data_IF_604303933164
#
_entry.id   IF_604303933164
#
_cell.length_a   1.000
_cell.length_b   1.000
_cell.length_c   1.000
_cell.angle_alpha   90.00
_cell.angle_beta   90.00
_cell.angle_gamma   90.00
#
_symmetry.space_group_name_H-M   'P 1'
#
loop_
_entity.id
_entity.type
_entity.pdbx_description
1 polymer ?
#
# COMPACT_ATOMS: atom_id res chain seq x y z
N UNK A 1 26.39 3.04 10.07
CA UNK A 1 25.66 4.01 9.61
C UNK A 1 25.28 4.98 10.17
N UNK A 2 25.09 6.68 10.25
CA UNK A 2 25.06 7.32 10.84
C UNK A 2 23.93 7.73 10.60
N UNK A 3 22.22 8.40 12.12
CA UNK A 3 21.20 8.43 11.79
C UNK A 3 20.35 9.48 10.60
N UNK A 4 21.72 10.57 10.59
CA UNK A 4 21.41 11.44 9.08
C UNK A 4 21.87 10.82 7.98
N UNK A 5 22.47 9.83 7.57
CA UNK A 5 22.48 9.12 6.28
C UNK A 5 21.09 8.35 6.28
N UNK A 6 20.62 7.89 7.37
CA UNK A 6 19.15 7.21 6.78
C UNK A 6 17.83 8.22 6.83
N UNK A 7 17.88 9.01 7.19
CA UNK A 7 17.06 10.43 7.11
C UNK A 7 17.29 10.97 5.99
N UNK A 8 18.30 11.34 5.21
CA UNK A 8 18.92 11.27 4.24
C UNK A 8 18.33 10.38 2.78
N UNK A 9 18.45 9.15 3.07
CA UNK A 9 17.94 7.75 2.17
C UNK A 9 16.31 8.32 1.97
N UNK A 10 15.61 8.14 3.02
CA UNK A 10 14.29 8.32 3.17
C UNK A 10 13.49 9.36 2.23
N UNK A 11 14.49 10.48 2.40
CA UNK A 11 14.20 11.69 1.72
C UNK A 11 14.63 11.99 0.29
N UNK A 12 15.52 11.10 0.13
CA UNK A 12 15.82 11.16 -1.51
C UNK A 12 15.00 9.91 -2.21
N UNK A 13 14.26 9.22 -1.85
CA UNK A 13 13.29 8.27 -2.35
C UNK A 13 12.15 8.46 -2.70
N UNK A 14 11.67 9.85 -1.49
CA UNK A 14 10.74 10.45 -1.89
C UNK A 14 10.60 11.56 -3.21
N UNK A 15 11.56 11.81 -3.22
CA UNK A 15 12.39 12.85 -4.41
C UNK A 15 12.40 12.34 -5.49
N UNK A 16 12.91 11.04 -5.36
CA UNK A 16 13.45 10.64 -6.80
C UNK A 16 12.05 9.85 -7.49
N UNK A 17 10.07 9.46 -6.97
CA UNK A 17 9.46 9.47 -7.15
C UNK A 17 8.76 10.04 -8.18
N UNK A 18 9.45 11.90 -8.27
CA UNK A 18 8.62 12.99 -8.87
C UNK A 18 9.73 12.78 -10.28
N UNK A 19 10.78 12.24 -11.03
CA UNK A 19 11.80 12.76 -11.64
C UNK A 19 11.52 11.15 -12.58
N UNK A 20 10.88 11.31 -13.47
CA UNK A 20 10.46 10.57 -15.01
C UNK A 20 11.28 9.19 -15.34
N UNK A 21 10.68 8.05 -15.90
CA UNK A 21 10.62 8.14 -17.08
C UNK A 21 11.71 7.02 -17.71
N UNK A 22 11.70 5.96 -18.23
CA UNK A 22 11.43 5.00 -19.34
C UNK A 22 11.88 3.33 -19.16
N UNK A 23 10.83 3.07 -20.13
CA UNK A 23 10.62 1.61 -19.81
C UNK A 23 11.36 0.47 -20.68
N UNK A 24 10.90 -0.77 -20.58
CA UNK A 24 10.83 -1.95 -21.94
C UNK A 24 9.70 -3.13 -21.01
N UNK A 25 9.08 -3.89 -22.18
CA UNK A 25 8.14 -4.68 -21.97
C UNK A 25 8.84 -5.99 -21.96
N UNK A 26 8.04 -7.24 -21.12
CA UNK A 26 7.93 -8.10 -21.15
C UNK A 26 7.12 -8.85 -20.84
N UNK A 27 5.73 -9.77 -21.23
CA UNK A 27 4.62 -10.56 -20.44
C UNK A 27 4.83 -11.51 -19.96
N UNK A 28 4.72 -11.97 -18.56
CA UNK A 28 4.31 -12.96 -18.11
C UNK A 28 3.04 -13.39 -17.68
N UNK A 29 2.58 -14.45 -18.01
CA UNK A 29 1.37 -15.09 -17.56
C UNK A 29 0.85 -15.46 -16.29
N UNK A 30 0.38 -15.06 -15.08
CA UNK A 30 -0.17 -15.52 -13.85
C UNK A 30 -1.44 -15.88 -13.98
N UNK A 31 -1.40 -17.51 -13.36
CA UNK A 31 -2.84 -18.19 -13.55
C UNK A 31 -3.52 -17.42 -12.69
N UNK A 32 -4.89 -16.96 -12.93
CA UNK A 32 -5.99 -16.48 -11.77
C UNK A 32 -6.46 -17.40 -10.93
N UNK A 33 -5.79 -17.22 -9.69
CA UNK A 33 -6.56 -18.03 -8.86
C UNK A 33 -8.08 -18.11 -8.84
N UNK A 34 -9.04 -18.89 -8.91
CA UNK A 34 -10.49 -18.04 -8.97
C UNK A 34 -11.01 -17.25 -8.37
N UNK A 35 -11.01 -15.93 -9.09
CA UNK A 35 -11.86 -14.96 -8.50
C UNK A 35 -13.52 -15.01 -8.05
N UNK A 36 -13.20 -15.21 -6.35
CA UNK A 36 -15.08 -15.21 -5.94
C UNK A 36 -15.54 -13.74 -6.36
N UNK A 37 -16.42 -13.51 -7.31
CA UNK A 37 -16.65 -12.79 -7.67
C UNK A 37 -18.18 -11.49 -6.72
N UNK A 38 -17.28 -11.70 -5.78
CA UNK A 38 -17.69 -10.25 -5.07
C UNK A 38 -16.80 -9.25 -4.80
N UNK A 39 -17.35 -8.49 -5.82
CA UNK A 39 -17.22 -7.06 -5.84
C UNK A 39 -18.00 -6.05 -4.71
N UNK A 40 -17.90 -6.16 -3.47
CA UNK A 40 -18.52 -5.84 -2.19
C UNK A 40 -17.53 -4.76 -2.03
N UNK A 41 -18.57 -3.47 -2.14
CA UNK A 41 -18.24 -1.92 -1.63
C UNK A 41 -17.93 -2.08 -0.46
N UNK A 42 -16.83 -0.88 0.24
CA UNK A 42 -16.33 -0.80 1.59
C UNK A 42 -17.64 -0.76 3.16
N UNK A 43 -18.91 -0.98 2.39
CA UNK A 43 -19.87 -1.10 3.40
C UNK A 43 -20.07 -2.43 3.67
N UNK A 44 -20.04 -3.91 2.82
CA UNK A 44 -20.30 -5.36 2.90
C UNK A 44 -19.19 -6.45 3.69
N UNK A 45 -18.56 -6.11 3.89
CA UNK A 45 -17.41 -6.47 4.37
C UNK A 45 -17.92 -7.11 6.02
N UNK A 46 -18.53 -8.46 6.17
CA UNK A 46 -19.51 -8.90 7.44
C UNK A 46 -18.44 -9.05 8.29
N UNK A 47 -18.56 -8.32 9.54
CA UNK A 47 -17.69 -7.85 10.55
C UNK A 47 -18.75 -8.64 12.05
N UNK A 48 -18.02 -10.12 12.06
CA UNK A 48 -18.02 -11.24 12.89
C UNK A 48 -17.84 -9.78 14.22
N UNK A 49 -19.14 -10.35 15.28
CA UNK A 49 -18.83 -9.22 16.35
C UNK A 49 -17.83 -9.33 17.13
N UNK A 50 -17.24 -7.96 17.24
CA UNK A 50 -15.89 -7.39 18.01
C UNK A 50 -17.03 -6.15 18.73
N UNK A 51 -16.34 -5.86 19.97
CA UNK A 51 -17.13 -4.58 20.75
C UNK A 51 -16.75 -3.44 19.63
N UNK A 52 -17.70 -2.43 20.13
CA UNK A 52 -17.70 -1.29 19.18
C UNK A 52 -16.93 -0.16 18.43
N UNK A 53 -15.58 -0.54 19.72
CA UNK A 53 -14.34 -0.07 19.30
C UNK A 53 -13.79 -0.54 17.96
N UNK A 54 -13.59 -2.19 18.18
CA UNK A 54 -12.68 -2.71 17.20
C UNK A 54 -13.50 -2.73 15.92
N UNK A 55 -15.00 -2.27 15.87
CA UNK A 55 -16.00 -2.64 14.35
C UNK A 55 -15.19 -0.73 13.90
N UNK A 56 -15.31 -0.17 15.17
CA UNK A 56 -14.67 1.38 14.33
C UNK A 56 -13.32 1.58 13.71
N UNK A 57 -12.22 0.99 14.18
CA UNK A 57 -10.96 1.05 13.82
C UNK A 57 -11.05 0.21 12.40
N UNK A 58 -12.03 -0.84 12.10
CA UNK A 58 -11.86 -1.64 10.95
C UNK A 58 -12.62 -0.82 9.79
N UNK A 59 -13.66 0.01 10.43
CA UNK A 59 -14.08 0.83 9.86
C UNK A 59 -13.11 1.98 9.41
N UNK A 60 -12.53 2.87 9.96
CA UNK A 60 -11.23 3.90 9.33
C UNK A 60 -10.26 2.56 8.92
N UNK A 61 -10.23 1.43 8.42
CA UNK A 61 -8.91 0.72 7.97
C UNK A 61 -9.87 0.81 6.60
N UNK A 62 -11.01 0.61 6.56
CA UNK A 62 -12.22 0.11 5.30
C UNK A 62 -12.33 1.55 4.10
N UNK A 63 -12.31 2.92 5.33
CA UNK A 63 -11.94 3.97 4.69
C UNK A 63 -10.91 4.39 3.82
N UNK A 64 -9.44 4.00 4.83
CA UNK A 64 -8.33 3.84 4.17
C UNK A 64 -8.34 3.72 2.62
N UNK A 65 -8.10 2.14 2.78
CA UNK A 65 -8.33 1.06 1.33
C UNK A 65 -9.59 2.10 0.43
N UNK A 66 -10.57 2.26 1.12
CA UNK A 66 -11.64 2.76 0.08
C UNK A 66 -11.11 4.13 -0.84
N UNK A 67 -10.66 5.05 0.13
CA UNK A 67 -10.65 6.67 -0.17
C UNK A 67 -9.23 6.86 -0.73
N UNK A 68 -8.31 6.12 -0.06
CA UNK A 68 -6.47 6.50 -0.74
C UNK A 68 -6.47 5.14 -1.39
N UNK A 69 -6.52 4.23 -1.32
CA UNK A 69 -6.66 3.24 -2.65
C UNK A 69 -7.17 3.17 -3.74
N UNK A 70 -8.36 2.80 -3.31
CA UNK A 70 -9.51 2.78 -4.75
C UNK A 70 -9.57 4.19 -5.34
N UNK A 71 -10.08 4.98 -4.51
CA UNK A 71 -10.64 6.76 -5.49
C UNK A 71 -9.20 7.57 -5.46
N UNK A 72 -8.41 6.83 -5.24
CA UNK A 72 -6.69 7.56 -5.07
C UNK A 72 -6.53 8.42 -4.68
N UNK A 73 -7.23 8.91 -3.75
CA UNK A 73 -7.59 9.82 -2.86
C UNK A 73 -6.48 10.22 -2.06
N UNK A 74 -4.87 9.95 -2.36
CA UNK A 74 -3.89 10.32 -1.44
C UNK A 74 -3.72 11.28 -0.50
N UNK A 75 -4.27 12.70 -0.65
CA UNK A 75 -4.26 13.13 0.04
C UNK A 75 -5.32 13.07 1.27
N UNK A 76 -6.10 12.04 1.11
CA UNK A 76 -7.25 11.79 2.30
C UNK A 76 -6.70 10.86 3.25
N UNK A 77 -5.00 10.33 3.23
CA UNK A 77 -4.12 9.87 4.19
C UNK A 77 -4.10 11.14 5.32
N UNK A 78 -4.30 12.66 5.34
CA UNK A 78 -4.02 13.50 6.24
C UNK A 78 -4.96 13.22 7.57
N UNK A 79 -6.58 12.97 7.08
CA UNK A 79 -7.76 12.96 7.97
C UNK A 79 -7.58 11.74 8.88
N UNK A 80 -7.02 10.74 8.04
CA UNK A 80 -7.21 8.93 8.45
C UNK A 80 -5.92 8.74 9.73
N UNK A 81 -5.05 9.25 9.59
CA UNK A 81 -3.80 8.81 10.60
C UNK A 81 -3.62 10.33 11.50
N UNK A 82 -2.56 9.79 12.73
CA UNK A 82 -2.28 10.75 13.76
C UNK A 82 -1.04 11.54 13.76
N UNK A 83 -0.91 12.52 13.88
CA UNK A 83 0.26 13.83 13.45
C UNK A 83 1.65 12.72 13.69
N UNK A 84 1.59 11.86 14.42
CA UNK A 84 2.83 11.28 14.43
C UNK A 84 2.99 9.97 13.90
N UNK A 85 1.89 9.20 12.92
CA UNK A 85 1.78 8.13 12.31
C UNK A 85 3.37 7.50 11.92
N UNK A 86 3.64 6.35 11.78
CA UNK A 86 4.67 5.75 11.11
C UNK A 86 4.10 4.66 10.33
N UNK A 87 5.03 4.93 8.58
CA UNK A 87 4.60 4.06 7.52
C UNK A 87 5.80 3.01 7.73
N UNK A 88 5.95 1.77 7.96
CA UNK A 88 7.19 0.87 7.79
C UNK A 88 7.20 -0.34 6.46
N UNK A 89 8.22 -0.16 6.24
CA UNK A 89 8.01 -0.74 4.32
C UNK A 89 8.98 -1.48 4.37
N UNK A 90 9.45 -2.29 5.42
CA UNK A 90 10.81 -3.49 5.52
C UNK A 90 11.93 -2.99 5.33
N UNK A 91 12.50 -3.34 4.22
CA UNK A 91 13.97 -3.25 3.81
C UNK A 91 13.51 -1.66 3.35
N UNK A 92 12.92 -1.10 2.98
CA UNK A 92 12.88 0.65 2.33
C UNK A 92 12.55 1.45 4.01
N UNK A 93 13.06 0.57 5.08
CA UNK A 93 12.75 1.85 6.08
C UNK A 93 11.63 2.28 6.97
N UNK A 94 11.68 3.32 7.47
CA UNK A 94 10.43 4.07 8.01
C UNK A 94 10.24 5.17 7.53
N UNK A 95 8.78 5.81 7.48
CA UNK A 95 8.49 6.86 6.77
C UNK A 95 7.50 7.68 8.17
N UNK A 96 7.76 8.73 8.79
CA UNK A 96 7.65 9.12 10.01
C UNK A 96 6.73 10.66 9.30
N UNK A 97 5.78 10.65 10.51
CA UNK A 97 5.16 11.79 10.37
C UNK A 97 3.72 12.11 9.19
N UNK A 98 2.65 12.38 9.85
CA UNK A 98 1.43 13.22 8.78
C UNK A 98 1.98 13.05 7.36
N UNK A 99 2.33 14.45 7.47
CA UNK A 99 2.53 14.98 6.12
C UNK A 99 3.68 14.20 4.97
N UNK A 100 4.38 13.65 5.47
CA UNK A 100 5.25 12.30 4.82
C UNK A 100 4.81 11.19 4.32
N UNK A 101 4.18 11.01 5.56
CA UNK A 101 3.35 9.61 4.86
C UNK A 101 2.01 9.48 4.06
N UNK A 102 1.12 10.99 4.30
CA UNK A 102 0.25 12.02 3.12
C UNK A 102 0.96 11.47 1.76
N UNK A 103 2.40 12.21 1.73
CA UNK A 103 2.92 12.36 0.54
C UNK A 103 3.67 10.85 -0.10
N UNK A 104 3.84 9.91 0.48
CA UNK A 104 4.29 8.54 0.61
C UNK A 104 2.73 8.01 -0.39
N UNK A 105 1.94 7.87 0.34
CA UNK A 105 0.36 7.47 -0.34
C UNK A 105 -0.16 7.93 -2.03
N UNK A 106 -0.26 9.52 -1.72
CA UNK A 106 -0.65 10.40 -2.90
C UNK A 106 0.84 10.21 -4.36
N UNK A 107 1.80 9.52 -4.24
CA UNK A 107 2.66 9.34 -4.69
C UNK A 107 2.58 8.02 -5.49
N UNK A 108 1.99 7.19 -4.56
CA UNK A 108 2.00 5.81 -4.56
C UNK A 108 0.73 5.50 -5.78
N UNK A 109 -0.20 6.41 -5.73
CA UNK A 109 -1.45 6.18 -6.05
C UNK A 109 -1.70 7.30 -7.72
N UNK A 110 -0.58 7.93 -7.71
CA UNK A 110 -0.28 9.02 -8.51
C UNK A 110 0.22 8.11 -9.64
N UNK A 111 1.12 7.24 -9.37
CA UNK A 111 2.24 6.46 -9.78
C UNK A 111 1.39 4.99 -10.58
N UNK A 112 0.36 4.98 -9.73
CA UNK A 112 -0.58 3.75 -10.04
C UNK A 112 -2.11 4.09 -10.42
N UNK A 113 -2.52 5.13 -11.37
CA UNK A 113 -3.70 5.83 -11.19
C UNK A 113 -5.14 5.15 -11.28
N UNK A 114 -4.58 3.90 -11.66
CA UNK A 114 -6.00 2.78 -11.44
C UNK A 114 -5.21 1.44 -10.68
N UNK A 115 -4.77 2.02 -9.71
CA UNK A 115 -4.62 1.15 -8.46
C UNK A 115 -6.05 0.43 -8.08
N UNK A 116 -6.19 -0.74 -7.62
CA UNK A 116 -7.18 -0.79 -6.80
C UNK A 116 -6.59 -2.18 -5.67
N UNK A 117 -7.53 -2.47 -4.42
CA UNK A 117 -7.73 -3.41 -3.56
C UNK A 117 -8.74 -4.21 -3.75
N UNK A 118 -8.24 -5.60 -3.89
CA UNK A 118 -9.23 -6.25 -3.51
C UNK A 118 -8.93 -7.68 -2.16
N UNK A 119 -9.80 -6.79 -1.36
CA UNK A 119 -9.69 -7.37 0.23
C UNK A 119 -10.68 -8.42 0.35
N UNK A 120 -9.34 -9.83 0.73
CA UNK A 120 -9.85 -11.11 1.37
C UNK A 120 -10.33 -11.42 2.87
N UNK A 121 -9.39 -10.81 3.29
CA UNK A 121 -9.79 -11.48 4.43
C UNK A 121 -9.22 -9.87 6.17
N UNK A 122 -10.33 -9.58 7.03
CA UNK A 122 -9.65 -8.62 7.54
C UNK A 122 -9.76 -9.08 9.35
N UNK A 123 -8.86 -9.15 9.75
CA UNK A 123 -8.76 -9.77 11.13
C UNK A 123 -8.59 -8.36 12.05
N UNK A 124 -9.30 -8.69 13.18
CA UNK A 124 -9.05 -7.36 14.04
C UNK A 124 -9.44 -7.61 15.47
N UNK A 125 -8.34 -6.95 16.10
CA UNK A 125 -8.23 -7.41 17.63
C UNK A 125 -7.92 -6.08 17.99
N UNK A 126 -8.27 -5.29 19.77
CA UNK A 126 -8.38 -4.12 20.20
C UNK A 126 -7.81 -3.10 19.32
N UNK A 127 -6.95 -2.72 19.27
CA UNK A 127 -6.35 -1.61 18.19
C UNK A 127 -5.91 -2.01 16.78
N UNK A 128 -5.85 -3.06 16.63
CA UNK A 128 -5.05 -3.91 15.45
C UNK A 128 -6.20 -4.44 14.67
N UNK A 129 -5.85 -4.12 13.27
CA UNK A 129 -6.42 -4.23 12.28
C UNK A 129 -5.68 -5.04 11.12
N UNK A 130 -5.59 -6.37 10.84
CA UNK A 130 -4.72 -7.10 9.55
C UNK A 130 -5.27 -7.39 8.72
N UNK A 131 -5.53 -6.45 7.14
CA UNK A 131 -5.72 -7.07 6.18
C UNK A 131 -5.03 -7.83 5.24
N UNK A 132 -5.30 -8.74 4.38
CA UNK A 132 -4.74 -9.46 3.29
C UNK A 132 -5.83 -9.18 2.10
N UNK A 133 -4.88 -8.90 1.51
CA UNK A 133 -5.42 -8.29 -0.33
C UNK A 133 -4.15 -8.38 -1.52
N UNK A 134 -4.74 -8.32 -2.55
CA UNK A 134 -4.20 -8.02 -3.48
C UNK A 134 -4.13 -6.99 -4.12
N UNK A 135 -3.30 -6.21 -4.42
CA UNK A 135 -3.55 -4.33 -5.02
C UNK A 135 -2.65 -5.06 -6.87
N UNK A 136 -3.98 -4.21 -7.42
CA UNK A 136 -3.26 -4.33 -8.72
C UNK A 136 -3.33 -2.95 -9.29
N UNK A 137 -2.34 -2.56 -10.26
CA UNK A 137 -2.60 -1.17 -11.48
C UNK A 137 -1.69 -0.90 -12.43
N UNK A 138 -1.35 -0.05 -12.90
CA UNK A 138 -1.01 0.38 -13.82
C UNK A 138 0.34 1.07 -13.91
N UNK A 139 1.21 0.83 -13.76
CA UNK A 139 2.84 1.74 -13.48
C UNK A 139 2.51 2.54 -14.53
N UNK A 140 2.32 3.57 -14.33
CA UNK A 140 2.63 5.22 -15.22
C UNK A 140 3.69 6.01 -14.44
N UNK A 141 4.11 5.71 -13.23
CA UNK A 141 5.30 6.46 -12.09
C UNK A 141 5.99 5.70 -12.05
N UNK A 142 7.30 6.39 -11.29
CA UNK A 142 7.67 5.84 -10.53
C UNK A 142 7.63 5.28 -9.49
N UNK A 143 7.77 4.32 -8.73
CA UNK A 143 7.30 3.76 -7.50
C UNK A 143 8.54 3.64 -6.29
N UNK A 144 8.90 4.27 -5.05
CA UNK A 144 9.71 3.76 -4.49
C UNK A 144 10.95 3.65 -5.06
N UNK A 145 11.64 4.75 -6.33
CA UNK A 145 12.67 4.48 -6.82
C UNK A 145 12.79 3.37 -7.89
N UNK A 146 11.69 2.74 -8.14
CA UNK A 146 11.11 1.93 -9.46
C UNK A 146 11.14 2.79 -10.72
N UNK A 147 11.73 3.23 -11.79
CA UNK A 147 11.00 3.49 -12.68
C UNK A 147 9.86 3.57 -12.85
N UNK A 148 8.91 4.06 -14.07
CA UNK A 148 7.81 3.74 -14.57
C UNK A 148 7.73 2.39 -15.80
N UNK A 149 7.28 1.83 -15.88
CA UNK A 149 7.14 0.59 -16.50
C UNK A 149 6.38 0.58 -17.57
N UNK A 150 5.56 1.57 -16.76
CA UNK A 150 4.12 1.22 -18.27
C UNK A 150 3.05 0.31 -17.95
N UNK A 151 3.78 -1.06 -17.20
CA UNK A 151 2.76 -2.39 -17.26
C UNK A 151 1.88 -2.70 -16.53
N UNK A 152 1.02 -3.48 -16.40
CA UNK A 152 -0.33 -3.71 -15.04
C UNK A 152 0.92 -4.45 -13.70
N UNK A 153 1.00 -4.18 -12.59
CA UNK A 153 1.98 -4.84 -11.83
C UNK A 153 0.63 -5.20 -10.63
N UNK A 154 1.18 -6.49 -10.11
CA UNK A 154 -0.15 -6.97 -9.16
C UNK A 154 0.74 -8.15 -8.34
N UNK A 155 0.27 -7.63 -7.05
CA UNK A 155 1.10 -8.35 -5.89
C UNK A 155 0.02 -8.29 -4.31
N UNK A 156 0.60 -9.39 -4.02
CA UNK A 156 -0.14 -9.64 -2.34
C UNK A 156 0.24 -8.86 -1.56
N UNK A 157 -0.63 -8.45 -0.48
CA UNK A 157 0.07 -7.61 0.79
C UNK A 157 -0.79 -8.10 1.93
N UNK A 158 -0.08 -8.51 3.04
CA UNK A 158 -0.44 -8.53 4.35
C UNK A 158 -0.06 -7.05 4.86
N UNK A 159 -0.64 -6.36 5.50
CA UNK A 159 -0.71 -4.99 6.34
C UNK A 159 -1.43 -5.25 7.16
N UNK A 160 -0.49 -4.64 8.41
CA UNK A 160 -1.57 -4.60 9.65
C UNK A 160 -1.11 -3.16 10.10
N UNK A 161 -2.50 -2.37 10.83
CA UNK A 161 -2.30 -1.14 10.95
C UNK A 161 -2.69 -1.22 12.64
N UNK A 162 -2.13 -0.47 13.33
CA UNK A 162 -2.34 0.19 14.49
C UNK A 162 -3.44 1.32 14.82
N UNK A 163 -4.06 1.16 15.64
CA UNK A 163 -4.97 2.92 15.63
C UNK A 163 -4.80 3.21 16.91
N UNK A 164 -5.15 4.41 16.81
CA UNK A 164 -5.30 4.60 18.69
C UNK A 164 -6.49 6.19 17.97
N UNK A 165 -6.66 6.48 18.89
CA UNK A 165 -8.12 7.24 18.94
C UNK A 165 -9.08 7.31 17.66
N UNK A 166 -9.41 6.82 16.86
CA UNK A 166 -9.67 6.84 16.27
C UNK A 166 -9.25 6.87 14.56
N UNK A 167 -7.43 7.34 15.13
CA UNK A 167 -6.60 7.35 13.81
C UNK A 167 -6.03 5.94 13.35
N UNK A 168 -5.40 5.66 12.57
CA UNK A 168 -3.89 5.39 12.10
C UNK A 168 -2.69 6.07 12.67
N UNK A 169 -2.46 5.03 13.41
CA UNK A 169 -0.86 5.28 14.14
C UNK A 169 0.31 4.84 13.68
N UNK A 170 0.25 3.21 12.87
CA UNK A 170 1.16 2.84 12.72
C UNK A 170 0.62 2.24 11.29
N UNK A 171 1.10 1.75 10.15
CA UNK A 171 0.99 0.91 9.17
C UNK A 171 2.33 -0.25 9.01
N UNK A 172 1.94 -1.29 9.24
CA UNK A 172 3.15 -2.33 8.67
C UNK A 172 2.72 -2.80 7.29
N UNK A 173 3.33 -2.39 6.34
CA UNK A 173 3.12 -3.04 4.41
C UNK A 173 3.98 -4.48 4.91
N UNK A 174 3.80 -5.63 4.31
CA UNK A 174 4.01 -6.90 4.39
C UNK A 174 3.46 -6.73 2.59
N UNK A 175 4.22 -6.17 2.08
CA UNK A 175 4.13 -5.83 0.45
C UNK A 175 4.80 -7.29 -0.31
N UNK A 176 4.56 -8.06 -1.57
CA UNK A 176 5.09 -8.58 -1.78
C UNK A 176 6.34 -7.94 -2.60
N UNK A 177 7.14 -7.50 -2.55
CA UNK A 177 8.27 -6.59 -3.01
C UNK A 177 9.14 -7.44 -4.33
N UNK A 178 8.92 -8.64 -4.30
CA UNK A 178 9.23 -9.87 -5.35
C UNK A 178 8.51 -10.05 -6.42
N UNK A 179 6.71 -9.86 -6.00
CA UNK A 179 6.18 -9.78 -7.07
C UNK A 179 6.46 -7.97 -7.93
N UNK A 180 6.34 -7.10 -7.48
CA UNK A 180 6.48 -5.69 -7.93
C UNK A 180 7.50 -5.87 -8.52
N UNK A 181 8.94 -5.87 -8.31
CA UNK A 181 10.14 -6.00 -9.00
C UNK A 181 10.49 -6.84 -10.21
N UNK A 182 9.42 -7.92 -10.30
CA UNK A 182 9.34 -9.00 -11.84
C UNK A 182 8.61 -8.27 -12.72
N UNK A 183 7.16 -7.89 -11.99
CA UNK A 183 6.31 -7.24 -12.67
C UNK A 183 6.74 -6.33 -13.53
N UNK A 184 7.32 -5.34 -13.08
CA UNK A 184 8.24 -3.83 -13.38
C UNK A 184 9.21 -4.02 -14.40
N UNK A 185 9.72 -5.55 -14.51
CA UNK A 185 11.05 -5.92 -15.14
C UNK A 185 12.09 -5.54 -14.37
N UNK A 186 12.48 -5.06 -13.29
CA UNK A 186 13.92 -4.54 -12.56
C UNK A 186 14.28 -5.49 -11.67
N UNK A 187 13.61 -6.92 -11.86
CA UNK A 187 14.62 -7.96 -11.30
C UNK A 187 13.60 -9.12 -11.55
N UNK A 188 14.36 -10.23 -11.62
CA UNK A 188 13.31 -11.34 -12.30
C UNK A 188 14.38 -12.52 -11.12
N UNK A 189 13.64 -12.84 -9.84
CA UNK A 189 14.00 -13.96 -9.43
C UNK A 189 14.20 -15.09 -9.97
N UNK A 190 15.00 -16.03 -9.34
CA UNK A 190 15.65 -16.73 -10.31
C UNK A 190 14.37 -18.27 -9.82
N UNK A 191 13.08 -18.12 -8.97
CA UNK A 191 12.33 -19.23 -8.96
C UNK A 191 11.14 -18.69 -9.44
N UNK A 192 10.91 -17.39 -10.14
CA UNK A 192 10.08 -17.05 -11.28
C UNK A 192 10.15 -17.53 -12.51
N UNK A 193 9.76 -18.60 -12.98
CA UNK A 193 9.96 -18.82 -14.73
C UNK A 193 8.91 -17.78 -15.67
#
# INVERSE_FOLDING_TARGET
MNKLQRTAIATAVIAAAVAGGLGVAAAASAQPAAANQNSQSATDYGYGGGGGGVQANERVVATFLHEVIDEHEGSATAGLVTSNVSWHGGTLGVVSGRANVTGLFTSIVTALPDLRSTVYDVVAQGDQVVVRQTLTGTQKGAIIGIPASGRTVTWNAVDLFVLRDGQISQMWAGDDWTAILNDTGTYKAPWIS
#
